data_IF_002003612730
#
_entry.id   IF_002003612730
#
_cell.length_a   1.000
_cell.length_b   1.000
_cell.length_c   1.000
_cell.angle_alpha   90.00
_cell.angle_beta   90.00
_cell.angle_gamma   90.00
#
_symmetry.space_group_name_H-M   'P 1'
#
loop_
_entity.id
_entity.type
_entity.pdbx_description
1 polymer ?
#
# COMPACT_ATOMS: atom_id res chain seq x y z
N UNK A 1 71.04 -0.37 -9.93
CA UNK A 1 71.49 -0.55 -8.60
C UNK A 1 71.13 0.25 -7.71
N UNK A 2 70.36 -0.20 -6.68
CA UNK A 2 70.02 -1.81 -6.29
C UNK A 2 68.94 -2.31 -6.00
N UNK A 3 68.39 -3.27 -6.01
CA UNK A 3 67.60 -4.25 -5.44
C UNK A 3 67.69 -4.33 -4.19
N UNK A 4 66.78 -4.28 -3.31
CA UNK A 4 66.34 -4.87 -1.97
C UNK A 4 65.32 -5.78 -1.73
N UNK A 5 64.94 -6.42 -1.56
CA UNK A 5 63.70 -7.88 -1.37
C UNK A 5 63.98 -7.93 -0.63
N UNK A 6 62.80 -7.45 0.38
CA UNK A 6 62.14 -8.03 2.11
C UNK A 6 60.49 -8.72 1.73
N UNK A 7 61.40 -9.72 2.49
CA UNK A 7 60.13 -10.55 2.58
C UNK A 7 59.40 -10.73 3.83
N UNK A 8 57.83 -11.20 3.96
CA UNK A 8 57.09 -11.33 4.44
C UNK A 8 57.03 -11.91 6.25
N UNK A 9 56.57 -11.34 6.76
CA UNK A 9 56.09 -12.18 8.02
C UNK A 9 54.78 -11.73 9.12
N UNK A 10 53.95 -13.32 8.89
CA UNK A 10 52.61 -13.49 9.23
C UNK A 10 52.54 -13.12 10.97
N UNK A 11 51.96 -12.39 11.64
CA UNK A 11 52.16 -12.34 12.94
C UNK A 11 50.65 -13.08 13.40
N UNK A 12 50.15 -14.43 14.02
CA UNK A 12 49.03 -14.55 14.18
C UNK A 12 49.05 -14.11 15.61
N UNK A 13 47.99 -13.29 16.12
CA UNK A 13 47.89 -12.53 17.27
C UNK A 13 47.03 -13.35 17.71
N UNK A 14 47.51 -14.15 18.99
CA UNK A 14 46.51 -15.23 19.92
C UNK A 14 46.01 -13.85 20.46
N UNK A 15 44.38 -13.67 20.86
CA UNK A 15 43.85 -12.49 21.56
C UNK A 15 43.54 -13.62 23.20
N UNK A 16 44.19 -12.97 24.53
CA UNK A 16 43.85 -13.43 25.30
C UNK A 16 42.31 -12.90 26.20
N UNK A 17 41.50 -13.52 26.30
CA UNK A 17 40.48 -12.85 26.83
C UNK A 17 40.71 -12.93 28.43
N UNK A 18 40.90 -11.46 29.07
CA UNK A 18 40.52 -10.94 30.23
C UNK A 18 39.22 -10.64 31.05
N UNK A 19 38.41 -11.75 31.47
CA UNK A 19 37.37 -11.40 32.46
C UNK A 19 37.66 -10.94 33.69
N UNK A 20 37.25 -9.49 33.60
CA UNK A 20 37.35 -8.96 34.78
C UNK A 20 36.32 -8.90 35.37
N UNK A 21 35.44 -9.71 35.97
CA UNK A 21 34.35 -9.94 37.31
C UNK A 21 34.46 -9.14 38.50
N UNK A 22 33.80 -7.28 37.95
CA UNK A 22 33.88 -6.97 39.22
C UNK A 22 32.10 -6.97 40.28
N UNK A 23 32.95 -7.67 41.31
CA UNK A 23 31.60 -7.68 42.09
C UNK A 23 31.45 -6.58 43.06
N UNK A 24 30.28 -5.89 43.05
CA UNK A 24 29.68 -4.98 44.12
C UNK A 24 29.07 -5.22 44.96
N UNK A 25 29.20 -4.84 46.55
CA UNK A 25 28.53 -5.62 47.57
C UNK A 25 27.12 -4.45 47.50
N UNK A 26 26.41 -5.55 48.31
CA UNK A 26 25.06 -5.07 48.30
C UNK A 26 25.14 -4.49 50.15
N UNK A 27 24.13 -2.90 50.10
CA UNK A 27 24.14 -2.99 51.57
C UNK A 27 22.85 -2.40 52.05
N UNK A 28 22.54 -3.29 52.85
CA UNK A 28 20.85 -3.33 53.21
C UNK A 28 21.00 -2.01 54.36
N UNK A 29 19.71 -0.98 54.24
CA UNK A 29 19.40 0.22 55.27
C UNK A 29 18.07 -0.24 54.84
N UNK A 30 17.43 -0.37 56.09
CA UNK A 30 15.91 -0.68 56.24
C UNK A 30 15.68 0.29 57.51
N UNK A 31 14.63 1.04 57.20
CA UNK A 31 13.95 2.44 58.47
C UNK A 31 12.57 2.68 57.11
N UNK A 32 11.19 3.10 57.59
CA UNK A 32 10.75 2.44 58.97
C UNK A 32 9.41 3.04 58.51
N UNK A 33 8.21 2.30 58.53
CA UNK A 33 6.56 2.51 58.51
C UNK A 33 6.19 4.08 59.06
N UNK A 34 5.50 4.57 58.04
CA UNK A 34 4.83 5.52 59.05
C UNK A 34 3.21 5.25 57.80
N UNK A 35 2.43 4.51 58.27
CA UNK A 35 1.09 4.47 57.65
C UNK A 35 0.12 5.45 57.91
N UNK A 36 -0.58 6.41 56.94
CA UNK A 36 -1.74 6.23 56.72
C UNK A 36 -2.35 7.09 56.10
N UNK A 37 -3.38 6.40 54.85
CA UNK A 37 -4.71 7.31 54.05
C UNK A 37 -5.10 8.61 53.52
N UNK A 38 -4.91 8.34 52.10
CA UNK A 38 -6.13 8.60 51.19
C UNK A 38 -6.25 8.11 49.78
N UNK A 39 -7.09 7.21 49.65
CA UNK A 39 -7.33 5.91 48.80
C UNK A 39 -7.44 6.95 46.98
N UNK A 40 -7.39 5.81 45.97
CA UNK A 40 -8.04 5.85 44.97
C UNK A 40 -7.16 4.38 44.21
N UNK A 41 -8.29 3.65 44.44
CA UNK A 41 -7.84 2.24 43.91
C UNK A 41 -7.68 2.00 42.18
N UNK A 42 -6.49 1.80 42.03
CA UNK A 42 -5.72 0.83 40.87
C UNK A 42 -6.05 -0.36 40.60
N UNK A 43 -6.77 -0.36 39.91
CA UNK A 43 -7.41 -2.24 39.83
C UNK A 43 -6.85 -2.22 38.41
N UNK A 44 -5.53 -3.43 38.44
CA UNK A 44 -5.08 -4.38 38.07
C UNK A 44 -4.49 -4.37 36.73
N UNK A 45 -3.38 -4.50 36.47
CA UNK A 45 -2.21 -4.50 35.43
C UNK A 45 -1.56 -5.82 35.51
N UNK A 46 -1.45 -6.75 36.00
CA UNK A 46 -0.53 -7.68 36.01
C UNK A 46 -1.15 -9.48 35.66
N UNK A 47 -2.35 -9.36 35.02
CA UNK A 47 -3.16 -10.69 35.01
C UNK A 47 -3.40 -10.68 33.28
N UNK A 48 -2.80 -9.77 32.47
CA UNK A 48 -2.75 -10.16 30.96
C UNK A 48 -2.02 -11.15 29.99
N UNK A 49 -1.19 -11.59 30.50
CA UNK A 49 -0.04 -12.13 30.01
C UNK A 49 -0.14 -14.18 29.84
N UNK A 50 -1.36 -14.22 30.35
CA UNK A 50 -1.56 -15.47 30.43
C UNK A 50 -3.04 -16.27 29.43
N UNK A 51 -3.81 -16.03 28.49
CA UNK A 51 -4.54 -16.48 27.89
C UNK A 51 -3.49 -16.94 25.79
N UNK A 52 -4.13 -18.16 25.72
CA UNK A 52 -3.69 -18.49 24.28
C UNK A 52 -5.03 -18.14 23.74
N UNK A 53 -4.77 -16.50 23.31
CA UNK A 53 -5.53 -16.27 22.14
C UNK A 53 -5.11 -16.58 20.54
N UNK A 54 -5.42 -17.25 20.45
CA UNK A 54 -5.50 -17.87 18.85
C UNK A 54 -6.95 -16.96 18.53
N UNK A 55 -6.82 -15.84 17.92
CA UNK A 55 -8.00 -15.05 17.29
C UNK A 55 -8.93 -16.04 16.68
N UNK A 56 -10.56 -15.91 17.02
CA UNK A 56 -11.57 -16.48 16.37
C UNK A 56 -11.40 -16.17 14.89
N UNK A 57 -11.45 -17.73 14.26
CA UNK A 57 -11.72 -17.21 12.48
C UNK A 57 -12.22 -16.27 11.96
N UNK A 58 -11.62 -15.39 11.08
CA UNK A 58 -12.81 -14.16 11.37
C UNK A 58 -14.09 -14.95 10.48
N UNK A 59 -15.28 -14.05 10.58
CA UNK A 59 -16.36 -14.49 9.49
C UNK A 59 -16.37 -14.30 8.23
N UNK A 60 -17.26 -15.77 8.00
CA UNK A 60 -17.24 -15.77 6.45
C UNK A 60 -17.67 -14.63 5.97
N UNK A 61 -17.23 -13.75 4.83
CA UNK A 61 -17.74 -13.03 4.28
C UNK A 61 -19.35 -13.34 3.73
N UNK A 62 -20.24 -11.88 4.15
CA UNK A 62 -21.85 -12.33 3.48
C UNK A 62 -21.92 -12.42 2.37
N UNK A 63 -23.03 -12.94 2.30
CA UNK A 63 -23.53 -13.71 0.54
C UNK A 63 -23.77 -13.01 0.13
N UNK A 64 -23.46 -13.04 -1.12
CA UNK A 64 -23.93 -12.19 -2.26
C UNK A 64 -25.01 -11.68 -2.31
N UNK A 65 -25.94 -10.83 -2.82
CA UNK A 65 -26.84 -10.37 -3.18
C UNK A 65 -27.36 -11.23 -4.53
N UNK A 66 -28.77 -11.35 -5.02
CA UNK A 66 -28.91 -12.21 -5.95
C UNK A 66 -28.43 -11.45 -7.62
N UNK A 67 -28.11 -12.46 -8.31
CA UNK A 67 -27.38 -12.05 -9.83
C UNK A 67 -28.38 -10.87 -10.31
N UNK A 68 -27.87 -10.12 -10.87
CA UNK A 68 -28.91 -8.92 -11.42
C UNK A 68 -29.14 -9.62 -12.84
N UNK A 69 -30.62 -9.53 -13.63
CA UNK A 69 -31.20 -9.75 -14.72
C UNK A 69 -30.46 -8.61 -15.40
N UNK A 70 -30.30 -9.30 -17.08
CA UNK A 70 -29.32 -8.44 -18.21
C UNK A 70 -30.53 -7.37 -18.53
N UNK A 71 -31.82 -7.72 -18.91
CA UNK A 71 -32.80 -6.85 -19.52
C UNK A 71 -33.19 -5.78 -18.36
N UNK A 72 -34.25 -6.22 -17.68
CA UNK A 72 -34.82 -5.84 -16.52
C UNK A 72 -33.94 -4.48 -15.64
N UNK A 73 -32.78 -5.16 -15.02
CA UNK A 73 -31.90 -4.39 -13.88
C UNK A 73 -30.46 -3.80 -14.64
N UNK A 74 -30.13 -4.51 -15.99
CA UNK A 74 -28.94 -3.57 -16.77
C UNK A 74 -29.54 -2.70 -18.37
N UNK A 75 -30.68 -2.96 -18.66
CA UNK A 75 -31.40 -2.18 -19.47
C UNK A 75 -30.35 -3.01 -21.09
N UNK A 76 -30.00 -3.94 -21.07
CA UNK A 76 -29.25 -4.28 -21.68
C UNK A 76 -30.37 -5.58 -22.61
N UNK A 77 -29.61 -6.17 -23.71
CA UNK A 77 -29.99 -6.85 -24.58
C UNK A 77 -29.52 -8.15 -24.40
N UNK A 78 -30.52 -9.51 -24.90
CA UNK A 78 -29.64 -10.85 -24.13
C UNK A 78 -30.28 -11.11 -22.88
N UNK A 79 -28.88 -12.24 -22.81
CA UNK A 79 -28.87 -13.48 -21.35
C UNK A 79 -27.88 -13.67 -20.73
N UNK A 80 -27.89 -13.51 -19.36
CA UNK A 80 -26.26 -13.33 -18.72
C UNK A 80 -25.96 -14.82 -19.19
N UNK A 81 -26.69 -16.05 -19.44
CA UNK A 81 -26.08 -17.24 -19.78
C UNK A 81 -25.83 -17.36 -21.37
N UNK A 82 -26.11 -16.88 -22.12
CA UNK A 82 -25.54 -16.44 -23.61
C UNK A 82 -24.54 -15.55 -24.10
N UNK A 83 -25.26 -14.32 -24.29
CA UNK A 83 -24.47 -12.94 -23.94
C UNK A 83 -25.43 -11.95 -23.88
N UNK A 84 -25.11 -11.23 -22.78
CA UNK A 84 -25.52 -9.70 -22.34
C UNK A 84 -24.65 -8.48 -23.00
N UNK A 85 -25.73 -7.70 -23.39
CA UNK A 85 -25.12 -6.81 -24.36
C UNK A 85 -25.83 -4.72 -23.36
N UNK A 86 -25.03 -4.60 -22.42
CA UNK A 86 -25.65 -3.45 -22.04
C UNK A 86 -25.00 -2.03 -23.40
N UNK A 87 -26.46 -1.70 -23.21
CA UNK A 87 -26.79 -0.58 -25.04
C UNK A 87 -26.80 0.82 -24.63
N UNK A 88 -27.35 0.65 -23.22
CA UNK A 88 -27.45 2.09 -22.29
C UNK A 88 -26.63 2.42 -20.99
N UNK A 89 -26.56 3.67 -20.93
CA UNK A 89 -25.63 4.12 -19.74
C UNK A 89 -27.10 3.84 -18.40
N UNK A 90 -26.37 3.00 -17.10
CA UNK A 90 -26.73 2.95 -15.90
C UNK A 90 -26.32 3.74 -14.92
N UNK A 91 -27.15 4.35 -14.05
CA UNK A 91 -27.12 4.96 -12.60
C UNK A 91 -27.24 4.04 -11.78
N UNK A 92 -26.86 3.14 -11.18
CA UNK A 92 -27.02 2.47 -10.45
C UNK A 92 -27.23 3.09 -9.41
N UNK A 93 -27.61 2.83 -7.46
CA UNK A 93 -28.19 3.41 -6.73
C UNK A 93 -27.74 2.10 -5.46
N UNK A 94 -27.57 0.71 -6.07
CA UNK A 94 -27.33 0.10 -5.18
C UNK A 94 -25.75 -1.01 -5.43
N UNK A 95 -25.57 -2.03 -4.48
CA UNK A 95 -24.19 -2.77 -5.23
C UNK A 95 -25.17 -4.19 -6.27
N UNK A 96 -24.20 -4.09 -7.44
CA UNK A 96 -24.85 -4.96 -8.11
C UNK A 96 -24.18 -5.96 -8.46
N UNK A 97 -24.32 -7.19 -8.53
CA UNK A 97 -23.42 -8.53 -8.81
C UNK A 97 -23.97 -8.94 -10.14
N UNK A 98 -23.37 -9.51 -11.17
CA UNK A 98 -23.99 -9.52 -12.48
C UNK A 98 -23.22 -11.79 -12.49
N UNK A 99 -24.00 -12.67 -12.65
CA UNK A 99 -23.73 -13.59 -12.63
C UNK A 99 -23.97 -14.75 -13.90
N UNK A 100 -23.47 -15.24 -14.90
CA UNK A 100 -23.83 -16.14 -15.77
C UNK A 100 -23.07 -16.57 -16.70
N UNK A 101 -23.66 -17.98 -17.08
CA UNK A 101 -22.49 -18.82 -17.72
C UNK A 101 -21.95 -18.11 -19.45
N UNK A 102 -22.76 -16.81 -19.84
CA UNK A 102 -22.88 -16.13 -21.07
C UNK A 102 -21.45 -15.76 -20.96
N UNK A 103 -21.33 -14.28 -21.89
CA UNK A 103 -20.63 -13.01 -22.18
C UNK A 103 -21.04 -11.99 -21.40
N UNK A 104 -20.53 -10.68 -21.64
CA UNK A 104 -21.00 -9.70 -21.00
C UNK A 104 -20.20 -8.67 -21.42
N UNK A 105 -20.57 -7.56 -22.37
CA UNK A 105 -20.51 -6.65 -23.10
C UNK A 105 -20.93 -5.18 -22.50
N UNK A 106 -19.91 -4.58 -22.23
CA UNK A 106 -20.55 -3.25 -22.44
C UNK A 106 -20.37 -2.82 -23.47
N UNK A 107 -21.55 -1.74 -24.52
CA UNK A 107 -21.08 -1.37 -25.62
C UNK A 107 -20.29 -0.29 -25.45
N UNK A 108 -19.56 0.39 -26.45
CA UNK A 108 -18.71 1.45 -26.87
C UNK A 108 -19.72 2.32 -26.26
N UNK A 109 -19.03 3.88 -25.99
CA UNK A 109 -19.52 4.58 -24.88
C UNK A 109 -20.95 4.94 -24.14
N UNK A 110 -20.55 3.85 -23.49
CA UNK A 110 -21.78 3.49 -22.15
C UNK A 110 -21.33 3.73 -20.97
N UNK A 111 -21.71 4.10 -20.14
CA UNK A 111 -21.34 4.25 -18.83
C UNK A 111 -21.80 3.84 -17.97
N UNK A 112 -21.53 2.88 -16.83
CA UNK A 112 -22.08 2.45 -15.33
C UNK A 112 -21.76 3.26 -14.40
N UNK A 113 -22.48 3.83 -13.93
CA UNK A 113 -22.07 4.69 -12.45
C UNK A 113 -22.86 4.49 -11.17
N UNK A 114 -22.17 4.30 -10.35
CA UNK A 114 -22.69 4.09 -8.82
C UNK A 114 -21.56 5.09 -7.90
N UNK A 115 -21.36 6.25 -8.65
CA UNK A 115 -20.54 7.51 -7.36
C UNK A 115 -21.38 7.81 -6.31
N UNK A 116 -23.17 7.43 -6.67
CA UNK A 116 -23.64 8.22 -6.03
C UNK A 116 -23.34 7.45 -4.45
N UNK A 117 -22.68 6.26 -4.47
CA UNK A 117 -22.46 5.88 -2.96
C UNK A 117 -21.45 5.11 -2.62
N UNK A 118 -20.29 5.88 -1.42
CA UNK A 118 -19.12 5.61 -1.55
C UNK A 118 -18.83 3.79 -1.29
N UNK A 119 -18.02 3.25 -1.75
CA UNK A 119 -17.99 2.10 -1.75
C UNK A 119 -18.58 1.16 -2.71
N UNK A 120 -19.36 1.58 -3.33
CA UNK A 120 -20.76 0.81 -4.16
C UNK A 120 -20.29 -0.10 -5.01
N UNK A 121 -20.57 -1.51 -4.94
CA UNK A 121 -19.87 -2.35 -5.85
C UNK A 121 -20.24 -3.18 -7.02
N UNK A 122 -19.68 -3.10 -8.24
CA UNK A 122 -20.13 -3.59 -8.89
C UNK A 122 -19.38 -5.03 -9.77
N UNK A 123 -20.06 -5.93 -9.46
CA UNK A 123 -18.73 -7.58 -9.20
C UNK A 123 -19.69 -7.71 -11.10
N UNK A 124 -18.88 -8.71 -11.36
CA UNK A 124 -19.44 -9.15 -12.49
C UNK A 124 -18.55 -10.77 -12.61
N UNK A 125 -19.14 -11.71 -13.09
CA UNK A 125 -18.78 -13.10 -12.69
C UNK A 125 -19.69 -13.89 -14.14
N UNK A 126 -18.40 -13.99 -14.76
CA UNK A 126 -18.86 -14.64 -16.08
C UNK A 126 -18.07 -15.84 -16.61
N UNK A 127 -18.63 -16.92 -17.13
CA UNK A 127 -17.82 -17.84 -17.37
C UNK A 127 -17.31 -17.43 -18.77
N UNK A 128 -17.68 -16.98 -20.00
CA UNK A 128 -17.37 -16.39 -21.08
C UNK A 128 -16.39 -15.09 -20.70
N UNK A 129 -16.66 -13.92 -21.90
CA UNK A 129 -15.69 -13.38 -22.12
C UNK A 129 -16.51 -11.65 -21.88
N UNK A 130 -15.52 -10.94 -20.97
CA UNK A 130 -16.07 -9.71 -20.99
C UNK A 130 -15.66 -8.63 -21.93
N UNK A 131 -16.32 -7.66 -22.02
CA UNK A 131 -15.75 -6.30 -23.04
C UNK A 131 -16.15 -5.10 -22.23
N UNK A 132 -15.48 -4.13 -22.01
CA UNK A 132 -15.61 -2.86 -21.42
C UNK A 132 -15.05 -2.30 -22.92
N UNK A 133 -16.12 -1.73 -23.84
CA UNK A 133 -15.75 -1.17 -24.87
C UNK A 133 -15.05 0.53 -25.20
N UNK A 134 -14.50 0.48 -26.39
CA UNK A 134 -14.31 2.26 -26.48
C UNK A 134 -15.06 2.92 -26.13
N UNK A 135 -14.22 4.00 -25.32
CA UNK A 135 -14.69 4.85 -24.54
C UNK A 135 -15.78 4.62 -23.45
N UNK A 136 -16.39 3.43 -23.28
CA UNK A 136 -17.30 3.08 -22.03
C UNK A 136 -16.48 3.43 -21.17
N UNK A 137 -17.03 3.49 -19.43
CA UNK A 137 -16.89 3.46 -18.33
C UNK A 137 -17.69 3.00 -17.74
N UNK A 138 -16.68 2.53 -16.29
CA UNK A 138 -17.79 1.98 -15.11
C UNK A 138 -16.98 2.77 -13.74
N UNK A 139 -17.85 3.80 -13.51
CA UNK A 139 -17.50 4.40 -12.05
C UNK A 139 -17.98 4.36 -11.02
N UNK A 140 -17.48 3.74 -9.71
CA UNK A 140 -17.83 2.40 -8.42
C UNK A 140 -16.84 2.83 -7.79
N UNK A 141 -17.10 2.11 -6.60
CA UNK A 141 -16.29 2.19 -5.38
C UNK A 141 -15.44 0.92 -5.68
N UNK A 142 -15.80 -0.24 -6.09
CA UNK A 142 -15.68 -1.68 -6.04
C UNK A 142 -15.98 -2.20 -7.15
N UNK A 143 -14.61 -2.14 -7.86
CA UNK A 143 -14.66 -3.76 -9.50
C UNK A 143 -14.66 -4.88 -8.96
N UNK A 144 -15.14 -5.94 -9.09
CA UNK A 144 -15.08 -7.17 -9.38
C UNK A 144 -15.35 -7.77 -10.67
N UNK A 145 -14.09 -8.25 -11.33
CA UNK A 145 -14.38 -9.14 -12.81
C UNK A 145 -13.68 -10.40 -12.68
N UNK A 146 -14.26 -11.28 -12.95
CA UNK A 146 -14.10 -12.53 -12.94
C UNK A 146 -14.51 -13.31 -14.44
N UNK A 147 -13.70 -13.54 -14.72
CA UNK A 147 -14.16 -14.26 -16.81
C UNK A 147 -12.74 -15.12 -17.09
N UNK A 148 -13.75 -15.71 -18.38
CA UNK A 148 -12.47 -16.58 -19.01
C UNK A 148 -11.36 -15.56 -19.81
N UNK A 149 -11.74 -14.64 -20.53
CA UNK A 149 -11.45 -13.62 -21.27
C UNK A 149 -11.86 -12.39 -21.26
N UNK A 150 -11.07 -10.85 -20.95
CA UNK A 150 -11.51 -9.69 -20.61
C UNK A 150 -10.76 -9.02 -21.72
N UNK A 151 -11.49 -8.29 -22.08
CA UNK A 151 -10.91 -6.72 -23.20
C UNK A 151 -11.73 -5.77 -22.37
N UNK A 152 -10.67 -4.64 -22.32
CA UNK A 152 -10.27 -2.97 -21.59
C UNK A 152 -10.05 -2.48 -23.11
N UNK A 153 -10.69 -2.05 -23.71
CA UNK A 153 -10.77 -0.94 -25.35
C UNK A 153 -10.10 -0.25 -25.07
N UNK A 154 -9.45 0.35 -26.10
CA UNK A 154 -8.89 1.93 -26.04
C UNK A 154 -10.15 2.98 -25.76
N UNK A 155 -9.60 4.12 -24.74
CA UNK A 155 -10.39 5.15 -24.23
C UNK A 155 -10.99 4.33 -23.21
N UNK A 156 -11.41 2.98 -22.54
CA UNK A 156 -12.30 2.14 -21.38
C UNK A 156 -11.86 2.70 -20.12
N UNK A 157 -12.31 3.23 -19.19
CA UNK A 157 -11.96 3.41 -18.34
C UNK A 157 -12.97 2.83 -16.95
N UNK A 158 -12.46 1.46 -16.11
CA UNK A 158 -12.62 1.60 -14.62
C UNK A 158 -11.98 2.76 -13.90
N UNK A 159 -13.17 3.47 -12.99
CA UNK A 159 -12.34 4.25 -12.48
C UNK A 159 -13.59 4.60 -10.70
N UNK A 160 -12.70 4.13 -9.77
CA UNK A 160 -12.73 4.15 -8.18
C UNK A 160 -11.97 5.51 -7.30
N UNK A 161 -11.59 6.22 -8.63
CA UNK A 161 -11.16 7.48 -7.80
C UNK A 161 -11.97 8.09 -6.76
N UNK A 162 -11.54 8.29 -5.30
CA UNK A 162 -12.10 8.78 -4.31
C UNK A 162 -13.54 8.26 -3.70
N UNK A 163 -13.97 6.97 -4.70
CA UNK A 163 -15.04 6.38 -4.04
C UNK A 163 -14.91 5.04 -3.58
N UNK A 164 -13.63 5.18 -2.24
CA UNK A 164 -13.49 4.10 -1.44
C UNK A 164 -14.53 4.07 -0.61
N UNK A 165 -15.37 2.82 0.13
CA UNK A 165 -16.06 2.37 1.28
C UNK A 165 -15.00 2.68 2.50
N UNK A 166 -15.79 2.26 3.38
CA UNK A 166 -14.83 2.35 4.86
C UNK A 166 -13.52 1.35 5.04
N UNK A 167 -12.26 1.67 5.09
CA UNK A 167 -10.83 1.23 5.52
C UNK A 167 -11.26 0.09 6.89
N UNK A 168 -11.06 -0.80 6.63
CA UNK A 168 -10.73 -1.48 8.06
C UNK A 168 -10.56 -1.03 9.41
N UNK A 169 -11.39 -0.99 9.82
CA UNK A 169 -12.16 -0.56 11.84
C UNK A 169 -10.44 -0.61 12.57
N UNK A 170 -9.56 -0.88 12.29
CA UNK A 170 -8.32 -1.59 13.11
C UNK A 170 -7.57 -0.51 12.13
N UNK A 171 -7.61 -0.08 11.71
CA UNK A 171 -6.58 1.12 10.96
C UNK A 171 -6.19 2.52 11.39
N UNK A 172 -4.80 3.10 11.37
CA UNK A 172 -4.91 4.07 11.81
C UNK A 172 -4.62 5.09 9.61
N UNK A 173 -4.94 4.71 8.99
CA UNK A 173 -4.46 5.00 8.16
C UNK A 173 -5.50 6.64 7.68
N UNK A 174 -6.87 6.86 8.26
CA UNK A 174 -7.47 8.06 8.66
C UNK A 174 -6.49 8.74 9.19
N UNK A 175 -6.01 10.11 9.10
CA UNK A 175 -5.59 11.17 10.12
C UNK A 175 -6.77 11.53 11.12
N UNK A 176 -5.98 11.22 12.37
CA UNK A 176 -6.78 12.15 13.64
C UNK A 176 -6.83 13.42 13.76
N UNK A 177 -7.47 15.03 13.92
CA UNK A 177 -7.11 15.95 14.40
C UNK A 177 -7.28 16.65 12.85
N UNK A 178 -7.03 17.87 13.13
CA UNK A 178 -7.62 19.10 12.60
C UNK A 178 -6.15 19.58 11.83
N UNK A 179 -5.25 18.83 11.13
CA UNK A 179 -3.63 19.44 10.48
C UNK A 179 -4.14 19.24 9.00
N UNK A 180 -5.27 18.55 8.47
CA UNK A 180 -5.03 18.25 6.87
C UNK A 180 -4.23 17.46 6.70
N UNK A 181 -4.05 16.68 7.03
CA UNK A 181 -2.68 15.60 6.74
C UNK A 181 -3.13 14.50 5.55
N UNK A 182 -2.45 14.14 4.65
CA UNK A 182 -3.09 12.62 3.93
C UNK A 182 -3.08 11.40 4.40
N UNK A 183 -4.15 11.24 4.22
CA UNK A 183 -4.71 9.63 4.29
C UNK A 183 -3.41 8.35 3.67
N UNK A 184 -3.80 6.78 4.27
CA UNK A 184 -2.64 6.05 4.51
C UNK A 184 -3.23 4.89 3.74
N UNK A 185 -2.80 4.06 3.43
CA UNK A 185 -2.46 2.66 2.50
C UNK A 185 -1.64 2.15 2.22
N UNK A 186 -0.85 2.30 0.95
CA UNK A 186 0.25 1.25 0.41
C UNK A 186 1.66 1.72 0.83
N UNK A 187 1.74 3.53 0.56
CA UNK A 187 1.79 4.44 1.66
C UNK A 187 1.54 5.43 2.78
N UNK A 188 2.56 6.18 3.63
CA UNK A 188 1.48 6.73 4.16
C UNK A 188 1.08 8.12 3.76
N UNK A 189 0.15 8.60 4.38
CA UNK A 189 0.26 10.38 3.68
C UNK A 189 1.40 11.47 4.27
N UNK A 190 1.25 12.13 3.30
CA UNK A 190 2.19 13.23 4.11
C UNK A 190 1.51 14.00 5.37
N UNK A 191 2.00 14.58 6.25
CA UNK A 191 1.56 15.85 7.39
C UNK A 191 2.65 17.06 7.40
N UNK A 192 2.11 17.76 7.98
CA UNK A 192 3.28 19.35 7.17
C UNK A 192 3.72 19.72 8.93
N UNK A 193 4.89 19.21 9.44
CA UNK A 193 5.43 19.48 10.13
C UNK A 193 4.79 21.04 10.76
N UNK A 194 4.56 21.36 11.92
CA UNK A 194 3.43 22.56 12.91
C UNK A 194 4.34 22.93 13.67
N UNK A 195 5.68 21.98 14.33
CA UNK A 195 6.19 22.65 15.47
C UNK A 195 7.78 22.24 14.75
N UNK A 196 9.00 22.87 15.14
CA UNK A 196 10.01 23.15 14.47
C UNK A 196 11.12 21.78 15.64
N UNK A 197 10.80 21.20 16.89
CA UNK A 197 11.09 20.46 17.79
C UNK A 197 11.20 18.96 17.03
N UNK A 198 9.75 18.80 16.29
CA UNK A 198 9.64 17.40 15.60
C UNK A 198 10.43 17.01 14.37
N UNK A 199 10.96 16.31 14.29
CA UNK A 199 11.90 15.44 13.47
C UNK A 199 10.79 14.96 12.39
N UNK A 200 10.91 15.27 10.81
CA UNK A 200 9.88 15.58 9.83
C UNK A 200 10.02 14.13 9.58
N UNK A 201 10.98 13.00 10.01
CA UNK A 201 10.50 11.53 9.77
C UNK A 201 9.90 11.02 10.81
N UNK A 202 9.66 11.65 12.14
CA UNK A 202 8.45 11.12 12.62
C UNK A 202 7.73 11.92 12.73
N UNK A 203 6.86 12.50 11.84
CA UNK A 203 5.72 13.41 11.17
C UNK A 203 4.89 12.75 10.22
N UNK A 204 3.71 11.70 10.25
CA UNK A 204 3.04 11.32 8.83
C UNK A 204 1.60 11.88 9.17
N UNK A 205 0.79 11.66 8.16
CA UNK A 205 -0.13 11.39 8.16
C UNK A 205 -0.98 10.48 8.48
N UNK A 206 -1.68 9.69 7.32
CA UNK A 206 -2.44 8.45 7.47
C UNK A 206 -1.32 6.88 7.42
N UNK A 207 -1.04 6.56 8.57
CA UNK A 207 -0.45 5.16 8.64
C UNK A 207 -0.78 4.25 7.45
N UNK A 208 0.34 3.17 7.01
CA UNK A 208 0.17 2.47 5.65
C UNK A 208 -0.46 1.06 6.91
N UNK A 209 -1.25 0.19 6.11
CA UNK A 209 -1.67 -1.13 6.38
C UNK A 209 -1.96 -2.08 5.31
N UNK A 210 -2.40 -3.07 5.58
CA UNK A 210 -2.95 -4.38 5.12
C UNK A 210 -1.40 -4.45 4.93
N UNK A 211 -0.12 -4.79 5.12
CA UNK A 211 0.69 -6.07 4.38
C UNK A 211 0.86 -7.34 3.78
N UNK A 212 0.07 -7.47 4.88
CA UNK A 212 0.17 -9.19 5.09
C UNK A 212 -0.63 -9.83 3.76
N UNK A 213 -1.50 -8.90 3.65
CA UNK A 213 -2.38 -8.80 1.73
C UNK A 213 -1.65 -8.50 1.03
N UNK A 214 -0.55 -7.57 0.54
CA UNK A 214 0.26 -6.95 -0.05
C UNK A 214 0.40 -8.00 -1.39
N UNK A 215 0.38 -9.08 -1.22
CA UNK A 215 0.22 -9.69 -2.68
C UNK A 215 -0.93 -10.19 -3.74
N UNK A 216 -1.98 -9.70 -2.89
CA UNK A 216 -3.53 -9.58 -3.22
C UNK A 216 -4.09 -8.39 -2.69
N UNK A 217 -3.75 -7.26 -2.92
CA UNK A 217 -4.84 -6.48 -2.12
C UNK A 217 -5.98 -6.12 -2.53
N UNK A 218 -6.81 -5.69 -1.78
CA UNK A 218 -8.22 -5.70 -2.11
C UNK A 218 -9.23 -4.74 -0.71
N UNK A 219 -8.07 -4.24 -0.28
CA UNK A 219 -8.79 -3.11 0.88
C UNK A 219 -9.21 -1.72 0.05
N UNK A 220 -9.60 -0.85 0.66
CA UNK A 220 -9.84 0.59 0.13
C UNK A 220 -8.74 1.40 0.53
N UNK A 221 -8.35 2.46 -0.09
CA UNK A 221 -7.65 3.54 0.53
C UNK A 221 -8.74 4.19 1.92
N UNK A 222 -7.88 5.11 2.48
CA UNK A 222 -8.32 5.50 3.59
C UNK A 222 -8.51 7.48 2.67
N UNK A 223 -9.44 8.09 3.83
CA UNK A 223 -9.90 9.03 3.43
C UNK A 223 -8.38 10.44 3.93
N UNK A 224 -7.98 11.50 3.04
CA UNK A 224 -7.50 12.63 3.63
C UNK A 224 -8.33 13.15 5.26
N UNK A 225 -7.33 13.67 6.10
CA UNK A 225 -7.61 14.66 7.34
C UNK A 225 -8.29 16.11 6.61
N UNK A 226 -8.59 16.80 7.45
CA UNK A 226 -9.46 18.19 7.63
C UNK A 226 -8.67 19.04 8.41
N UNK A 227 -8.68 20.03 7.86
CA UNK A 227 -8.44 21.49 9.10
C UNK A 227 -8.89 22.51 9.66
N UNK A 228 -10.97 21.67 10.16
CA UNK A 228 -12.17 22.03 10.40
C UNK A 228 -12.48 21.21 11.34
N UNK A 229 -12.99 21.67 12.25
CA UNK A 229 -13.78 20.35 13.25
C UNK A 229 -15.14 20.33 12.75
N UNK A 230 -15.54 21.37 11.62
CA UNK A 230 -16.86 21.76 11.81
C UNK A 230 -17.36 20.72 10.02
N UNK A 231 -16.38 21.39 9.40
CA UNK A 231 -16.63 20.94 7.66
C UNK A 231 -15.13 19.53 7.63
N UNK A 232 -15.57 18.91 6.44
CA UNK A 232 -14.92 17.93 6.28
C UNK A 232 -14.30 18.27 4.74
N UNK A 233 -13.11 18.48 4.66
CA UNK A 233 -12.16 19.01 3.33
C UNK A 233 -11.27 17.92 2.80
N UNK A 234 -11.03 16.80 3.35
CA UNK A 234 -10.22 15.57 2.94
C UNK A 234 -10.84 14.84 1.91
N UNK A 235 -9.95 14.49 1.26
CA UNK A 235 -10.22 13.82 -0.33
C UNK A 235 -10.59 11.85 0.24
N UNK A 236 -11.74 12.00 -0.54
CA UNK A 236 -12.16 10.15 -0.14
C UNK A 236 -10.81 9.09 -0.79
N UNK A 237 -10.47 8.71 -0.51
CA UNK A 237 -9.94 7.26 -0.50
C UNK A 237 -9.77 6.46 -1.46
N UNK A 238 -8.96 5.67 -2.63
CA UNK A 238 -9.05 4.98 -3.38
C UNK A 238 -9.70 4.09 -3.61
N UNK A 239 -10.67 3.51 -4.65
CA UNK A 239 -11.88 2.13 -4.30
C UNK A 239 -10.89 0.93 -4.98
N UNK A 240 -11.37 -0.35 -4.79
CA UNK A 240 -10.58 -1.41 -5.11
C UNK A 240 -10.75 -1.51 -6.75
N UNK A 241 -10.08 -2.62 -6.74
CA UNK A 241 -10.30 -3.24 -8.81
C UNK A 241 -9.63 -4.46 -8.76
N UNK A 242 -10.74 -5.75 -8.80
CA UNK A 242 -9.96 -6.84 -8.72
C UNK A 242 -10.39 -7.89 -10.32
N UNK A 243 -9.69 -8.04 -11.14
CA UNK A 243 -9.58 -8.32 -12.38
C UNK A 243 -8.99 -9.84 -12.32
N UNK A 244 -9.90 -11.13 -12.31
CA UNK A 244 -9.47 -12.24 -12.40
C UNK A 244 -10.03 -12.74 -13.73
N UNK A 245 -8.99 -13.11 -14.66
CA UNK A 245 -9.25 -13.89 -15.70
C UNK A 245 -8.59 -14.93 -16.03
N UNK A 246 -8.88 -16.03 -16.42
CA UNK A 246 -8.13 -17.48 -16.48
C UNK A 246 -7.63 -17.56 -17.80
N UNK A 247 -7.72 -16.85 -18.61
CA UNK A 247 -6.62 -16.99 -20.40
C UNK A 247 -6.19 -15.43 -20.65
N UNK A 248 -6.78 -14.80 -21.20
CA UNK A 248 -6.19 -13.56 -21.55
C UNK A 248 -7.07 -12.02 -21.34
N UNK A 249 -5.90 -10.99 -20.86
CA UNK A 249 -6.31 -9.77 -20.23
C UNK A 249 -5.86 -9.01 -21.53
N UNK A 250 -6.86 -8.15 -22.49
CA UNK A 250 -6.20 -6.88 -23.31
C UNK A 250 -6.57 -5.36 -22.36
N UNK A 251 -5.73 -5.04 -22.23
CA UNK A 251 -5.79 -3.71 -21.24
C UNK A 251 -4.69 -2.60 -22.04
N UNK A 252 -5.73 -1.95 -23.02
CA UNK A 252 -5.69 -0.55 -23.48
C UNK A 252 -6.56 0.16 -23.04
N UNK A 253 -7.07 0.24 -22.06
CA UNK A 253 -7.95 0.72 -21.05
C UNK A 253 -7.00 1.31 -19.97
N UNK A 254 -7.65 2.50 -19.10
CA UNK A 254 -7.30 2.22 -17.61
C UNK A 254 -8.17 2.21 -16.46
N UNK A 255 -7.60 1.46 -15.08
CA UNK A 255 -7.56 0.81 -14.37
C UNK A 255 -7.25 1.96 -13.07
N UNK A 256 -8.30 2.97 -12.45
CA UNK A 256 -7.68 3.93 -11.78
C UNK A 256 -8.28 3.48 -10.30
N UNK A 257 -7.53 2.92 -9.21
CA UNK A 257 -8.04 3.04 -8.33
C UNK A 257 -6.72 4.20 -6.88
N UNK A 258 -7.02 5.69 -7.73
CA UNK A 258 -6.45 7.29 -7.11
C UNK A 258 -7.45 7.38 -5.70
N UNK A 259 -6.61 8.26 -4.91
CA UNK A 259 -7.23 8.95 -4.20
C UNK A 259 -7.80 10.35 -4.53
N UNK A 260 -8.73 10.51 -3.99
CA UNK A 260 -9.66 11.74 -4.15
C UNK A 260 -8.49 13.53 -3.74
N UNK A 261 -8.35 14.32 -4.23
CA UNK A 261 -7.87 15.14 -4.04
C UNK A 261 -8.57 15.66 -2.22
N UNK A 262 -8.33 16.16 -2.05
CA UNK A 262 -8.60 17.37 -0.73
C UNK A 262 -8.84 18.44 -1.52
N UNK A 263 -9.82 19.40 -0.41
CA UNK A 263 -9.68 20.87 -0.82
C UNK A 263 -8.38 21.13 0.05
N UNK A 264 -7.71 22.80 -0.28
CA UNK A 264 -6.39 23.43 -0.07
C UNK A 264 -6.35 23.52 1.77
N UNK A 265 -7.61 23.19 2.26
CA UNK A 265 -7.67 23.16 3.76
C UNK A 265 -7.82 21.75 4.39
N UNK A 266 -7.66 20.34 3.47
CA UNK A 266 -7.72 18.86 3.41
C UNK A 266 -6.42 18.51 2.89
N UNK A 267 -6.57 17.20 3.86
CA UNK A 267 -5.12 16.44 2.68
C UNK A 267 -5.53 15.50 1.85
N UNK A 268 -4.92 14.96 1.26
CA UNK A 268 -5.45 14.18 -0.33
C UNK A 268 -5.86 13.14 0.57
N UNK A 269 -6.50 12.08 -0.05
CA UNK A 269 -7.35 10.83 -0.06
C UNK A 269 -5.98 9.83 -0.46
N UNK A 270 -5.67 8.56 0.21
CA UNK A 270 -4.87 7.80 -0.04
C UNK A 270 -4.78 6.70 -1.57
N UNK A 271 -4.08 6.07 -2.29
CA UNK A 271 -4.56 5.18 -3.27
C UNK A 271 -5.14 4.02 -2.58
N UNK A 272 -6.01 3.38 -3.40
CA UNK A 272 -6.84 2.21 -3.46
C UNK A 272 -6.24 0.92 -3.59
N UNK A 273 -6.47 -0.28 -3.85
CA UNK A 273 -6.24 -1.66 -4.35
C UNK A 273 -6.51 -1.84 -5.22
N UNK A 274 -5.26 -2.73 -6.41
CA UNK A 274 -5.85 -3.08 -7.46
C UNK A 274 -5.19 -4.76 -8.01
N UNK A 275 -5.90 -5.61 -8.24
CA UNK A 275 -5.26 -7.15 -7.84
C UNK A 275 -5.28 -7.18 -9.69
N UNK A 276 -4.38 -8.15 -10.16
CA UNK A 276 -5.19 -8.13 -11.53
C UNK A 276 -4.15 -9.72 -11.61
N UNK A 277 -4.97 -11.33 -11.77
CA UNK A 277 -4.43 -12.58 -12.13
C UNK A 277 -4.80 -13.05 -13.20
N UNK A 278 -4.19 -13.22 -14.85
CA UNK A 278 -4.43 -13.75 -15.82
C UNK A 278 -3.23 -14.75 -16.03
N UNK A 279 -3.55 -15.58 -17.01
CA UNK A 279 -2.19 -16.30 -17.73
C UNK A 279 -1.39 -15.31 -19.07
N UNK A 280 -2.04 -14.53 -19.42
CA UNK A 280 -1.38 -13.94 -20.46
C UNK A 280 -1.73 -12.10 -19.84
N UNK A 281 -1.35 -11.24 -20.51
CA UNK A 281 -1.68 -9.59 -20.33
C UNK A 281 -0.87 -9.03 -21.97
N UNK A 282 -1.80 -7.93 -22.60
CA UNK A 282 -0.96 -7.71 -23.44
C UNK A 282 -1.94 -5.87 -23.17
N UNK A 283 -1.59 -5.08 -24.11
CA UNK A 283 -1.91 -3.41 -24.13
C UNK A 283 -1.49 -2.99 -23.67
N UNK A 284 -0.99 -1.23 -24.26
CA UNK A 284 -0.38 -0.22 -23.75
C UNK A 284 -1.03 0.74 -22.46
N UNK A 285 -1.95 -0.05 -21.72
CA UNK A 285 -3.18 0.57 -20.90
C UNK A 285 -2.43 1.80 -19.96
N UNK A 286 -3.13 1.59 -18.90
CA UNK A 286 -2.68 2.44 -17.52
C UNK A 286 -3.34 2.24 -16.17
N UNK A 287 -2.32 1.38 -15.24
CA UNK A 287 -3.32 0.62 -14.15
C UNK A 287 -2.84 1.93 -13.17
N UNK A 288 -3.42 2.33 -12.26
CA UNK A 288 -2.76 3.77 -11.37
C UNK A 288 -3.57 3.58 -10.08
N UNK A 289 -2.71 3.55 -9.06
CA UNK A 289 -3.12 3.44 -7.63
C UNK A 289 -2.43 4.74 -7.13
N UNK A 290 -2.78 6.06 -7.60
CA UNK A 290 -1.92 6.75 -7.20
C UNK A 290 -2.29 7.63 -5.76
N UNK A 291 -1.74 8.61 -4.52
CA UNK A 291 -2.60 9.07 -4.12
C UNK A 291 -3.05 10.36 -4.19
N UNK A 292 -4.27 11.27 -3.63
CA UNK A 292 -4.80 11.84 -4.07
C UNK A 292 -4.05 13.49 -3.53
N UNK A 293 -3.84 14.42 -4.08
CA UNK A 293 -3.23 15.46 -3.84
C UNK A 293 -4.02 16.48 -2.65
N UNK A 294 -3.38 17.07 -2.16
CA UNK A 294 -3.91 17.74 -0.73
C UNK A 294 -2.99 19.07 -0.06
N UNK A 295 -3.62 19.47 1.14
CA UNK A 295 -3.16 20.19 2.23
C UNK A 295 -1.49 19.32 2.77
N UNK A 296 -1.57 18.09 3.09
CA UNK A 296 -1.17 16.82 2.77
C UNK A 296 -1.03 15.54 2.06
N UNK A 297 -0.34 15.65 1.15
CA UNK A 297 -0.21 14.88 -0.29
C UNK A 297 -0.64 12.98 0.41
N UNK A 298 -1.96 12.43 -0.29
CA UNK A 298 -2.36 11.31 0.00
C UNK A 298 -0.92 9.87 0.20
N UNK A 299 -0.80 9.20 0.60
CA UNK A 299 0.19 8.09 0.35
C UNK A 299 0.02 6.79 -0.99
N UNK A 300 0.14 6.77 -1.86
CA UNK A 300 0.15 5.64 -2.40
C UNK A 300 -0.62 4.60 -2.38
N UNK A 301 -1.28 4.00 -3.73
CA UNK A 301 -2.17 2.55 -2.79
C UNK A 301 -1.18 0.57 -3.05
N UNK A 302 -2.28 0.45 -3.41
CA UNK A 302 -1.34 -1.42 -3.58
C UNK A 302 -1.46 -1.85 -5.06
N UNK A 303 -0.99 -2.16 -6.08
CA UNK A 303 -0.87 -3.06 -6.93
C UNK A 303 -0.73 -4.21 -6.86
N UNK A 304 -1.13 -5.53 -7.27
CA UNK A 304 -0.34 -6.45 -7.68
C UNK A 304 -1.07 -7.12 -8.43
N UNK A 305 0.33 -7.96 -9.89
CA UNK A 305 -0.56 -8.62 -11.10
C UNK A 305 0.39 -10.12 -10.87
N UNK A 306 -0.56 -11.07 -11.02
CA UNK A 306 -0.18 -12.63 -10.93
C UNK A 306 -0.33 -12.64 -12.52
N UNK A 307 0.66 -12.29 -13.55
CA UNK A 307 0.13 -12.70 -15.00
C UNK A 307 1.50 -13.53 -15.21
N UNK A 308 1.29 -14.52 -15.84
CA UNK A 308 2.39 -15.36 -16.38
C UNK A 308 2.98 -15.05 -17.40
N UNK A 309 2.52 -14.58 -18.08
CA UNK A 309 3.16 -13.86 -19.70
C UNK A 309 2.68 -12.22 -19.76
N UNK A 310 3.62 -11.42 -19.32
CA UNK A 310 3.06 -9.78 -20.21
C UNK A 310 3.75 -9.29 -21.17
N UNK A 311 3.28 -8.79 -22.16
CA UNK A 311 3.48 -8.48 -23.30
C UNK A 311 3.25 -6.77 -23.67
N UNK A 312 4.04 -5.87 -24.33
CA UNK A 312 3.67 -4.37 -24.22
C UNK A 312 3.01 -3.77 -22.52
N UNK A 313 3.56 -3.97 -21.81
CA UNK A 313 3.50 -3.77 -20.61
C UNK A 313 2.62 -2.45 -20.32
N UNK A 314 1.60 -2.26 -19.92
CA UNK A 314 0.74 -1.33 -19.31
C UNK A 314 1.10 -0.27 -18.19
N UNK A 315 1.47 0.91 -18.21
CA UNK A 315 1.89 1.82 -17.77
C UNK A 315 1.64 2.07 -16.16
N UNK A 316 2.06 1.42 -15.06
CA UNK A 316 1.80 1.25 -13.51
C UNK A 316 2.08 2.13 -12.79
N UNK A 317 1.32 2.75 -11.75
CA UNK A 317 1.56 4.18 -11.02
C UNK A 317 0.74 3.74 -9.85
N UNK A 318 1.94 3.90 -8.68
CA UNK A 318 1.44 3.57 -7.30
C UNK A 318 2.44 5.04 -6.06
N UNK A 319 2.97 5.98 -7.16
CA UNK A 319 3.20 7.13 -6.44
C UNK A 319 2.06 8.04 -5.04
N UNK A 320 2.62 8.71 -4.31
CA UNK A 320 2.16 9.68 -3.41
C UNK A 320 1.24 10.74 -4.14
N UNK A 321 0.46 11.86 -3.27
CA UNK A 321 0.14 13.05 -4.11
C UNK A 321 1.35 13.70 -3.53
N UNK A 322 0.70 15.57 -4.26
CA UNK A 322 1.37 16.09 -3.73
C UNK A 322 1.16 17.31 -2.52
N UNK A 323 1.69 17.58 -1.85
CA UNK A 323 1.04 18.50 -0.42
C UNK A 323 1.45 19.83 -0.99
N UNK A 324 0.57 20.80 -0.42
CA UNK A 324 0.34 22.21 -0.85
C UNK A 324 0.23 22.48 0.80
N UNK A 325 0.60 22.01 1.70
CA UNK A 325 1.20 22.95 2.86
C UNK A 325 2.49 22.53 3.23
N UNK A 326 3.28 21.87 2.56
CA UNK A 326 4.52 21.35 2.65
C UNK A 326 5.33 20.61 1.04
N UNK A 327 5.48 21.86 0.54
CA UNK A 327 5.51 21.29 -0.97
C UNK A 327 6.93 20.44 -1.57
N UNK A 328 7.77 19.74 -0.75
CA UNK A 328 8.70 19.50 -0.50
C UNK A 328 8.33 17.70 0.29
N UNK A 329 7.67 17.61 1.00
CA UNK A 329 6.60 16.27 1.49
C UNK A 329 5.81 15.82 0.79
N UNK A 330 5.53 15.40 -0.46
CA UNK A 330 4.81 14.77 -0.76
C UNK A 330 4.13 13.40 0.14
N UNK A 331 3.06 12.65 -0.47
CA UNK A 331 2.74 11.62 0.45
C UNK A 331 3.99 10.16 -0.02
N UNK A 332 3.98 9.42 0.78
CA UNK A 332 5.03 8.49 0.27
C UNK A 332 4.53 7.47 -1.00
N UNK A 333 5.60 6.62 -1.68
CA UNK A 333 4.91 5.72 -2.98
C UNK A 333 4.22 4.65 -1.94
N UNK A 334 3.48 3.99 -2.97
CA UNK A 334 2.54 2.63 -2.86
C UNK A 334 3.53 1.44 -3.10
N UNK A 335 3.10 0.65 -3.40
CA UNK A 335 3.54 -0.57 -3.95
C UNK A 335 3.58 -1.59 -4.75
N UNK A 336 4.33 -1.64 -5.85
CA UNK A 336 3.48 -2.72 -7.23
C UNK A 336 4.33 -3.56 -7.15
N UNK A 337 3.36 -4.93 -6.89
CA UNK A 337 3.72 -6.57 -6.49
C UNK A 337 3.99 -6.98 -7.84
N UNK A 338 4.82 -7.78 -8.28
CA UNK A 338 5.08 -8.89 -9.67
C UNK A 338 5.11 -10.24 -9.24
N UNK A 339 4.25 -10.85 -9.40
CA UNK A 339 3.86 -12.67 -8.58
C UNK A 339 5.02 -13.06 -9.24
N UNK A 340 5.42 -13.18 -10.60
CA UNK A 340 5.63 -14.40 -11.60
C UNK A 340 7.54 -13.83 -11.03
N UNK A 341 8.12 -12.68 -11.26
CA UNK A 341 9.34 -12.35 -11.13
C UNK A 341 9.62 -12.29 -9.23
N UNK A 342 8.19 -12.37 -8.56
CA UNK A 342 8.64 -11.72 -6.79
C UNK A 342 8.89 -10.60 -6.79
N UNK A 343 9.21 -9.30 -7.59
CA UNK A 343 9.36 -8.34 -7.77
C UNK A 343 8.55 -7.57 -6.72
N UNK A 344 9.25 -6.58 -6.06
CA UNK A 344 8.47 -5.44 -5.07
C UNK A 344 9.10 -4.54 -5.13
N UNK A 345 8.37 -3.36 -6.20
CA UNK A 345 8.63 -1.97 -6.66
C UNK A 345 8.43 -0.76 -5.75
N UNK A 346 8.88 -0.01 -5.23
CA UNK A 346 8.35 1.51 -4.79
C UNK A 346 9.08 2.66 -5.47
N UNK A 347 8.16 3.33 -6.22
CA UNK A 347 8.25 4.46 -7.40
C UNK A 347 7.45 5.65 -7.13
N UNK A 348 8.11 6.67 -6.49
CA UNK A 348 7.31 8.06 -6.01
C UNK A 348 7.78 9.06 -7.08
N UNK A 349 8.09 8.83 -8.26
CA UNK A 349 7.65 9.14 -9.91
C UNK A 349 8.57 11.02 -9.33
N UNK A 350 9.99 10.88 -8.71
CA UNK A 350 10.39 12.27 -8.20
C UNK A 350 9.68 12.94 -7.49
N UNK A 351 8.87 12.52 -7.32
CA UNK A 351 8.61 13.53 -5.50
C UNK A 351 9.28 13.09 -4.38
N UNK A 352 9.74 13.98 -4.10
CA UNK A 352 10.24 14.09 -2.16
C UNK A 352 9.32 13.69 -1.31
N UNK A 353 9.50 13.07 -0.75
CA UNK A 353 8.64 12.63 0.68
C UNK A 353 9.68 12.73 2.25
N UNK A 354 8.99 12.90 2.78
CA UNK A 354 9.74 12.53 4.18
C UNK A 354 9.14 11.38 4.98
N UNK A 355 7.82 11.05 4.50
CA UNK A 355 7.22 9.74 4.64
C UNK A 355 7.14 8.61 4.08
N UNK A 356 7.31 7.17 4.89
CA UNK A 356 7.42 6.02 4.38
C UNK A 356 6.38 4.96 3.52
N UNK A 357 7.07 4.57 3.43
CA UNK A 357 6.37 3.18 2.50
C UNK A 357 6.83 2.06 3.51
N UNK A 358 5.95 1.37 3.99
CA UNK A 358 6.44 0.73 5.26
C UNK A 358 6.35 -0.78 4.63
N UNK A 359 7.98 -1.46 5.10
CA UNK A 359 8.38 -2.73 4.85
C UNK A 359 8.24 -3.88 6.17
N UNK A 360 7.16 -4.19 6.43
CA UNK A 360 6.80 -5.10 7.53
C UNK A 360 6.81 -6.38 7.56
N UNK A 361 7.29 -7.28 8.45
CA UNK A 361 7.17 -8.74 8.66
C UNK A 361 8.21 -9.32 7.65
N UNK A 362 9.17 -8.82 7.36
CA UNK A 362 10.78 -9.39 7.08
C UNK A 362 11.27 -10.57 7.81
N UNK A 363 11.83 -11.55 7.43
CA UNK A 363 11.55 -12.01 5.90
C UNK A 363 10.52 -12.97 5.51
N UNK A 364 9.80 -12.87 4.17
CA UNK A 364 8.64 -13.06 3.69
C UNK A 364 8.79 -14.26 3.10
N UNK A 365 7.76 -15.10 3.53
CA UNK A 365 8.01 -16.65 3.04
C UNK A 365 6.81 -16.69 1.63
N UNK A 366 7.12 -17.19 0.43
CA UNK A 366 8.21 -17.20 0.32
C UNK A 366 8.66 -15.88 -0.14
N UNK A 367 10.28 -15.89 -0.07
CA UNK A 367 11.02 -14.85 -0.48
C UNK A 367 10.90 -14.13 -1.57
N UNK A 368 10.80 -12.84 -1.54
CA UNK A 368 11.49 -11.78 -2.55
C UNK A 368 11.92 -12.04 -3.25
N UNK A 369 12.16 -12.42 -4.81
CA UNK A 369 13.33 -12.35 -5.87
C UNK A 369 14.05 -11.05 -5.92
N UNK A 370 13.59 -10.16 -5.70
CA UNK A 370 13.88 -8.58 -5.69
C UNK A 370 13.29 -7.36 -5.03
N UNK A 371 13.86 -5.93 -4.81
CA UNK A 371 12.91 -4.93 -4.38
C UNK A 371 13.75 -3.82 -4.89
N UNK A 372 12.97 -3.04 -5.52
CA UNK A 372 13.30 -2.01 -6.50
C UNK A 372 12.56 -0.53 -5.36
N UNK A 373 13.12 0.30 -4.77
CA UNK A 373 13.47 1.42 -4.80
C UNK A 373 13.62 2.89 -5.57
N UNK A 374 13.02 3.39 -5.79
CA UNK A 374 13.62 4.62 -6.85
C UNK A 374 12.35 6.12 -7.22
N UNK A 375 13.57 6.90 -8.15
CA UNK A 375 12.76 7.93 -7.84
C UNK A 375 11.86 8.82 -6.83
N UNK A 376 13.16 9.29 -5.86
CA UNK A 376 13.16 9.90 -4.50
C UNK A 376 11.77 8.94 -3.57
N UNK A 377 11.29 7.71 -3.92
CA UNK A 377 10.53 6.75 -2.67
C UNK A 377 11.58 6.51 -1.76
N UNK A 378 10.94 6.56 -0.62
CA UNK A 378 11.54 6.25 0.88
C UNK A 378 10.48 5.17 1.36
N UNK A 379 11.29 3.98 1.47
CA UNK A 379 10.94 2.69 2.67
C UNK A 379 11.53 2.74 3.57
N UNK A 380 10.65 1.84 4.65
CA UNK A 380 11.23 1.93 6.18
C UNK A 380 10.91 0.60 6.93
N UNK A 381 11.72 -0.31 7.20
CA UNK A 381 11.32 -1.32 8.21
C UNK A 381 11.34 -0.86 9.55
N UNK A 382 10.37 -0.53 9.78
CA UNK A 382 10.28 -0.12 11.27
C UNK A 382 10.55 -0.99 12.69
N UNK A 383 11.24 -2.03 12.63
CA UNK A 383 11.87 -2.76 13.56
C UNK A 383 13.28 -2.99 14.26
N UNK A 384 13.29 -2.77 15.15
CA UNK A 384 14.21 -3.02 16.52
C UNK A 384 15.95 -3.98 15.95
N UNK A 385 15.45 -5.05 15.25
CA UNK A 385 16.05 -6.09 14.63
C UNK A 385 15.40 -5.95 12.87
N UNK A 386 16.06 -5.72 11.98
CA UNK A 386 15.28 -6.00 11.22
C UNK A 386 16.22 -6.44 10.06
N UNK A 387 15.74 -7.82 9.29
CA UNK A 387 16.26 -8.44 8.26
C UNK A 387 15.81 -8.06 7.04
N UNK A 388 16.29 -7.52 6.25
CA UNK A 388 15.60 -7.61 4.92
C UNK A 388 16.31 -8.44 3.77
N UNK A 389 15.81 -9.89 3.57
CA UNK A 389 16.27 -10.68 2.83
C UNK A 389 15.08 -10.99 1.31
N UNK A 390 16.43 -10.97 0.25
CA UNK A 390 15.44 -11.34 -0.99
C UNK A 390 16.61 -12.05 -1.82
N UNK A 391 16.28 -12.91 -2.43
CA UNK A 391 16.67 -14.21 -3.46
C UNK A 391 17.80 -13.50 -4.11
N UNK A 392 17.68 -12.55 -5.01
CA UNK A 392 18.24 -11.90 -6.10
C UNK A 392 18.32 -10.97 -5.87
N UNK A 393 18.10 -9.22 -6.31
CA UNK A 393 18.59 -7.99 -5.97
C UNK A 393 17.84 -7.16 -5.15
N UNK A 394 18.79 -6.28 -4.55
CA UNK A 394 17.99 -4.97 -3.88
C UNK A 394 18.79 -4.14 -5.02
N UNK A 395 17.76 -2.95 -5.29
CA UNK A 395 18.08 -1.87 -5.86
C UNK A 395 17.58 -0.77 -5.22
N UNK A 396 18.36 0.14 -5.08
CA UNK A 396 18.39 2.12 -4.63
C UNK A 396 18.73 2.84 -5.73
N UNK A 397 17.55 3.31 -6.21
CA UNK A 397 18.06 4.04 -7.39
C UNK A 397 17.60 5.86 -7.19
N UNK A 398 18.18 6.88 -7.80
CA UNK A 398 17.54 7.79 -7.78
C UNK A 398 17.10 8.99 -7.01
N UNK A 399 17.74 9.25 -5.53
CA UNK A 399 17.22 9.62 -4.64
C UNK A 399 16.38 8.70 -3.56
N UNK A 400 16.50 6.91 -4.13
CA UNK A 400 15.94 6.43 -3.20
C UNK A 400 16.33 5.80 -1.70
N UNK A 401 15.58 5.77 -0.82
CA UNK A 401 16.03 6.03 0.68
C UNK A 401 15.33 4.60 1.44
N UNK A 402 16.27 3.60 1.73
CA UNK A 402 15.78 2.79 3.18
C UNK A 402 15.89 3.20 4.11
N UNK A 403 15.26 2.96 5.16
CA UNK A 403 15.29 3.19 6.27
C UNK A 403 15.47 1.81 7.30
N UNK A 404 15.75 2.09 8.55
CA UNK A 404 15.88 0.47 9.19
C UNK A 404 15.75 1.00 10.68
N UNK A 405 14.77 0.85 11.37
CA UNK A 405 14.54 0.93 12.86
C UNK A 405 13.58 2.36 13.04
N UNK A 406 13.32 2.90 14.21
CA UNK A 406 12.50 3.56 14.80
C UNK A 406 12.94 4.94 15.12
N UNK A 407 12.44 6.11 14.57
CA UNK A 407 13.30 7.50 14.98
C UNK A 407 13.76 7.84 16.79
N UNK A 408 12.68 7.18 17.69
CA UNK A 408 13.10 7.11 18.87
C UNK A 408 14.24 6.01 19.74
N UNK A 409 14.75 5.18 18.60
CA UNK A 409 15.37 3.42 19.17
C UNK A 409 17.01 4.38 18.71
N UNK A 410 17.77 4.41 19.48
CA UNK A 410 19.21 5.39 19.87
C UNK A 410 20.31 3.76 18.76
N UNK A 411 19.54 2.46 19.38
CA UNK A 411 20.28 1.39 18.59
C UNK A 411 18.92 0.28 17.88
N UNK A 412 19.25 0.29 16.26
CA UNK A 412 18.24 -0.73 15.50
C UNK A 412 19.72 -1.31 14.24
N UNK A 413 19.84 -2.40 14.69
CA UNK A 413 20.37 -3.31 14.38
C UNK A 413 20.24 -3.84 12.82
N UNK A 414 20.13 -3.96 11.70
CA UNK A 414 19.92 -4.09 10.15
C UNK A 414 20.36 -5.23 9.99
N UNK A 415 20.32 -5.89 9.34
CA UNK A 415 20.71 -7.09 7.68
C UNK A 415 19.96 -6.86 6.96
N UNK A 416 21.33 -6.48 5.03
CA UNK A 416 20.33 -6.36 3.77
C UNK A 416 21.22 -8.04 3.44
N UNK A 417 20.89 -9.22 2.82
CA UNK A 417 20.88 -10.02 2.50
C UNK A 417 20.48 -10.16 1.18
N UNK A 418 20.68 -10.32 -0.03
CA UNK A 418 20.82 -10.10 -1.33
C UNK A 418 22.00 -10.93 -1.85
N UNK A 419 21.56 -11.66 -3.09
CA UNK A 419 22.70 -11.78 -4.67
C UNK A 419 23.52 -10.36 -4.70
N UNK A 420 22.88 -9.62 -5.06
CA UNK A 420 23.48 -8.74 -5.57
C UNK A 420 22.70 -6.99 -5.17
N UNK A 421 23.73 -6.57 -4.47
CA UNK A 421 22.88 -4.69 -4.01
C UNK A 421 23.38 -3.64 -4.90
N UNK A 422 22.19 -2.92 -5.85
CA UNK A 422 22.74 -2.07 -6.69
C UNK A 422 22.47 -0.56 -6.15
N UNK A 423 23.56 0.36 -5.81
CA UNK A 423 22.98 1.57 -5.44
C UNK A 423 23.38 2.65 -6.25
N UNK A 424 22.51 3.96 -6.96
CA UNK A 424 22.86 4.91 -7.20
C UNK A 424 22.53 6.18 -6.98
N UNK A 425 23.09 7.02 -6.20
CA UNK A 425 22.15 8.49 -5.84
C UNK A 425 21.35 8.24 -4.54
N UNK A 426 21.58 7.57 -3.55
CA UNK A 426 20.59 6.42 -3.06
C UNK A 426 21.25 6.36 -1.33
N UNK A 427 20.44 6.34 -0.51
CA UNK A 427 20.59 6.11 0.68
C UNK A 427 20.43 4.65 1.59
N UNK A 428 21.08 4.20 2.69
CA UNK A 428 20.37 3.58 3.27
C UNK A 428 20.82 4.33 4.76
N UNK A 429 19.59 4.03 5.34
CA UNK A 429 19.84 4.84 6.79
C UNK A 429 19.53 3.84 8.11
N UNK A 430 20.28 3.85 8.92
CA UNK A 430 20.02 3.05 10.00
C UNK A 430 20.21 3.87 11.66
N UNK A 431 19.24 4.82 12.55
CA UNK A 431 18.73 5.52 13.41
C UNK A 431 20.34 6.71 12.68
N UNK A 432 21.12 7.13 13.59
CA UNK A 432 22.02 8.14 13.32
C UNK A 432 23.12 8.03 12.29
N UNK A 433 23.12 7.07 11.99
CA UNK A 433 24.08 6.47 10.97
C UNK A 433 23.62 6.43 9.64
N UNK A 434 24.42 6.60 8.50
CA UNK A 434 24.15 6.87 7.14
C UNK A 434 25.37 5.52 6.59
N UNK A 435 24.63 5.13 5.86
CA UNK A 435 25.49 4.46 4.32
C UNK A 435 25.27 5.14 2.84
N UNK A 436 25.73 5.85 2.31
CA UNK A 436 26.07 6.48 1.24
C UNK A 436 26.49 6.07 0.36
N UNK A 437 26.09 6.13 -0.86
CA UNK A 437 27.20 5.55 -1.94
C UNK A 437 26.73 6.56 -3.72
#
# INVERSE_FOLDING_TARGET
MAEHLYRITVLISFIIAFVVVVTLPASIVAISDWDDVSGFESYDSDLLFRQDYSPPAPPPPPPHPPSASCQDDLGGVGSLDTTCKVVSSLNLTRNVYVAGKGNFYILPNVTVNCSFVVGCEFGVNVSGNFSLGENAQIVVGSFELVAMNAVFAEGSVVNTTGLAGDPPEQTSGTPQGVDGSGGGYGGRGAACVVDDKQDPDDVWGGDAYAWSSFLRPLNYGSRGGTTSKEVDYGGGGGGKIMVVVNATVEMNGRLLAVGGDGSPRGGGGSGGSIYINAYKMTGSGIISACGGNGFGGGGGGRIATDVFSRHEDPKIFVHGGNSLGCPSNAGAAGTFYDAVPRSLIVDNLNMSTDTDTLFMEFPYQPLLTSIFIRNCAKAAVPLLWSRVQVQGQISLLDGAILSFGLAHYSLSEFEVLAEELLMSNSIIKASYYFIQF
#
